data_IF_822350141895
#
_entry.id   IF_822350141895
#
_cell.length_a   1.000
_cell.length_b   1.000
_cell.length_c   1.000
_cell.angle_alpha   90.00
_cell.angle_beta   90.00
_cell.angle_gamma   90.00
#
_symmetry.space_group_name_H-M   'P 1'
#
loop_
_entity.id
_entity.type
_entity.pdbx_description
1 polymer ?
#
# COMPACT_ATOMS: atom_id res chain seq x y z
N UNK A 1 -12.78 17.47 -76.35
CA UNK A 1 -13.26 16.93 -75.51
C UNK A 1 -12.10 16.95 -74.38
N UNK A 2 -12.54 17.87 -73.31
CA UNK A 2 -13.10 17.08 -72.08
C UNK A 2 -12.30 15.99 -71.18
N UNK A 3 -11.51 16.48 -70.17
CA UNK A 3 -11.85 16.85 -68.53
C UNK A 3 -10.25 16.79 -67.78
N UNK A 4 -10.44 17.79 -67.12
CA UNK A 4 -9.74 18.50 -65.83
C UNK A 4 -9.23 17.12 -64.68
N UNK A 5 -8.52 17.90 -63.77
CA UNK A 5 -8.78 16.86 -62.25
C UNK A 5 -7.34 15.71 -62.25
N UNK A 6 -6.88 15.86 -60.97
CA UNK A 6 -6.58 16.43 -59.83
C UNK A 6 -5.70 15.68 -58.56
N UNK A 7 -5.04 16.45 -58.13
CA UNK A 7 -3.68 15.96 -56.69
C UNK A 7 -4.20 15.04 -56.30
N UNK A 8 -2.62 14.09 -56.08
CA UNK A 8 -2.76 13.33 -54.35
C UNK A 8 -1.01 13.84 -54.10
N UNK A 9 -1.52 14.90 -52.83
CA UNK A 9 0.00 14.89 -52.10
C UNK A 9 -0.69 13.98 -51.17
N UNK A 10 0.01 12.73 -50.87
CA UNK A 10 -0.27 11.94 -50.10
C UNK A 10 0.93 12.28 -48.66
N UNK A 11 0.16 13.07 -47.85
CA UNK A 11 1.11 13.54 -46.68
C UNK A 11 0.54 12.35 -45.91
N UNK A 12 0.99 11.91 -45.46
CA UNK A 12 0.83 10.27 -44.51
C UNK A 12 1.41 11.14 -42.91
N UNK A 13 0.17 11.79 -42.87
CA UNK A 13 1.08 12.25 -41.20
C UNK A 13 1.36 11.18 -39.82
N UNK A 14 1.87 10.75 -39.99
CA UNK A 14 2.16 9.50 -39.28
C UNK A 14 1.69 10.55 -38.01
N UNK A 15 1.12 10.51 -37.19
CA UNK A 15 0.57 10.75 -35.69
C UNK A 15 1.10 9.80 -35.04
N UNK A 16 2.04 9.95 -34.77
CA UNK A 16 3.27 9.17 -33.73
C UNK A 16 2.28 9.18 -32.42
N UNK A 17 1.59 8.51 -32.13
CA UNK A 17 0.82 8.43 -30.41
C UNK A 17 2.08 8.44 -29.36
N UNK A 18 2.66 9.53 -29.31
CA UNK A 18 3.68 10.09 -27.83
C UNK A 18 2.49 9.67 -27.18
N UNK A 19 2.86 8.71 -25.98
CA UNK A 19 2.01 8.67 -24.86
C UNK A 19 2.20 10.07 -24.39
N UNK A 20 0.87 9.93 -24.06
CA UNK A 20 0.44 10.91 -22.94
C UNK A 20 1.29 10.47 -21.77
N UNK A 21 2.08 10.49 -21.40
CA UNK A 21 2.66 10.29 -20.18
C UNK A 21 2.24 12.21 -19.46
N UNK A 22 1.00 11.82 -18.65
CA UNK A 22 0.82 12.81 -17.70
C UNK A 22 2.12 13.10 -17.10
N UNK A 23 2.68 14.04 -17.05
CA UNK A 23 3.63 14.96 -15.81
C UNK A 23 2.23 15.07 -14.64
N UNK A 24 2.73 13.96 -13.73
CA UNK A 24 2.23 14.17 -12.71
C UNK A 24 2.14 15.67 -12.02
N UNK A 25 1.72 16.11 -11.40
CA UNK A 25 1.94 17.31 -10.97
C UNK A 25 2.89 16.95 -9.25
N UNK A 26 3.94 17.97 -9.30
CA UNK A 26 4.72 18.03 -8.52
C UNK A 26 4.07 17.49 -7.15
N UNK A 27 3.41 18.49 -6.54
CA UNK A 27 1.97 18.13 -5.35
C UNK A 27 1.55 16.74 -5.58
N UNK A 28 0.97 16.24 -6.71
CA UNK A 28 0.71 14.27 -6.60
C UNK A 28 1.56 13.90 -5.94
N UNK A 29 2.87 14.16 -6.32
CA UNK A 29 4.20 13.35 -6.60
C UNK A 29 4.47 13.61 -5.04
N UNK A 30 4.37 14.76 -4.26
CA UNK A 30 5.01 14.65 -2.39
C UNK A 30 4.03 14.21 -1.96
N UNK A 31 2.38 14.32 -2.06
CA UNK A 31 1.32 13.66 -1.80
C UNK A 31 1.78 11.79 -1.56
N UNK A 32 2.25 11.68 -2.66
CA UNK A 32 2.56 10.04 -2.80
C UNK A 32 3.60 9.45 -2.04
N UNK A 33 4.58 10.12 -1.93
CA UNK A 33 5.76 10.11 -0.60
C UNK A 33 5.65 10.28 0.40
N UNK A 34 4.46 11.06 0.62
CA UNK A 34 4.17 11.27 2.46
C UNK A 34 3.45 9.99 2.84
N UNK A 35 2.81 9.20 1.76
CA UNK A 35 2.25 8.23 1.84
C UNK A 35 2.98 6.88 1.84
N UNK A 36 3.76 6.53 1.10
CA UNK A 36 4.92 5.86 1.55
C UNK A 36 6.02 5.47 2.72
N UNK A 37 6.05 7.23 2.68
CA UNK A 37 7.05 7.25 4.30
C UNK A 37 5.96 6.95 5.41
N UNK A 38 4.71 7.18 5.16
CA UNK A 38 3.77 6.59 6.41
C UNK A 38 3.63 5.29 6.75
N UNK A 39 3.37 4.81 5.35
CA UNK A 39 2.96 3.45 5.43
C UNK A 39 4.58 2.02 5.83
N UNK A 40 5.96 3.20 5.12
CA UNK A 40 6.89 2.72 6.07
C UNK A 40 7.19 2.76 7.39
N UNK A 41 6.88 3.80 8.04
CA UNK A 41 6.95 4.35 9.47
C UNK A 41 5.77 3.18 10.23
N UNK A 42 4.62 2.43 9.20
CA UNK A 42 4.03 1.38 10.62
C UNK A 42 4.56 0.25 10.44
N UNK A 43 5.16 -0.15 9.21
CA UNK A 43 5.75 -1.41 9.09
C UNK A 43 7.10 -1.46 9.76
N UNK A 44 7.61 -0.53 10.20
CA UNK A 44 8.42 -0.79 11.28
C UNK A 44 8.19 -0.95 12.43
N UNK A 45 7.25 0.11 12.94
CA UNK A 45 6.71 0.20 14.14
C UNK A 45 6.12 -1.21 14.46
N UNK A 46 5.50 -1.80 13.24
CA UNK A 46 4.93 -3.35 13.80
C UNK A 46 5.88 -3.76 13.60
N UNK A 47 7.22 -4.45 13.47
CA UNK A 47 8.60 -4.98 13.41
C UNK A 47 8.78 -4.49 14.47
N UNK A 48 9.03 -3.43 15.27
CA UNK A 48 9.56 -3.08 16.31
C UNK A 48 8.48 -3.76 17.64
N UNK A 49 7.27 -3.57 17.64
CA UNK A 49 6.56 -4.51 18.23
C UNK A 49 6.58 -5.92 18.31
N UNK A 50 6.95 -6.42 16.79
CA UNK A 50 7.15 -7.88 16.89
C UNK A 50 8.33 -8.32 17.66
N UNK A 51 9.56 -7.72 17.24
CA UNK A 51 10.56 -8.03 17.90
C UNK A 51 10.19 -7.91 19.61
N UNK A 52 9.59 -7.19 20.12
CA UNK A 52 9.17 -6.78 21.61
C UNK A 52 8.51 -7.87 22.14
N UNK A 53 7.82 -9.03 21.59
CA UNK A 53 6.64 -9.43 21.34
C UNK A 53 6.96 -11.70 20.78
N UNK A 54 8.07 -11.72 21.32
CA UNK A 54 8.94 -12.78 20.26
C UNK A 54 8.99 -12.72 19.29
N UNK A 55 8.90 -12.30 18.69
CA UNK A 55 8.89 -12.01 16.87
C UNK A 55 7.30 -12.42 16.15
N UNK A 56 6.44 -12.06 17.49
CA UNK A 56 5.19 -12.53 16.63
C UNK A 56 4.51 -10.77 16.43
N UNK A 57 3.55 -10.97 15.25
CA UNK A 57 2.56 -10.42 15.33
C UNK A 57 1.34 -9.61 15.70
N UNK A 58 0.72 -8.75 16.12
CA UNK A 58 -0.40 -8.74 16.82
C UNK A 58 -1.30 -9.11 15.90
N UNK A 59 -2.08 -10.12 16.88
CA UNK A 59 -3.28 -10.32 16.33
C UNK A 59 -4.66 -10.06 16.54
N UNK A 60 -4.59 -8.57 15.59
CA UNK A 60 -5.72 -7.79 16.13
C UNK A 60 -6.99 -8.20 15.02
N UNK A 61 -8.15 -7.26 15.21
CA UNK A 61 -9.25 -7.85 14.27
C UNK A 61 -9.80 -6.43 14.10
N UNK A 62 -9.10 -5.61 14.16
CA UNK A 62 -9.83 -3.92 13.88
C UNK A 62 -8.27 -2.74 13.90
N UNK A 63 -8.43 -1.53 13.16
CA UNK A 63 -7.23 -0.74 13.15
C UNK A 63 -7.25 -0.14 13.95
N UNK A 64 -8.11 0.08 15.30
CA UNK A 64 -8.12 0.75 16.12
C UNK A 64 -7.18 0.29 17.13
N UNK A 65 -7.23 -1.33 17.45
CA UNK A 65 -6.89 -2.46 18.28
C UNK A 65 -5.24 -2.01 17.67
N UNK A 66 -4.70 -2.07 16.26
CA UNK A 66 -3.38 -2.41 15.65
C UNK A 66 -3.08 -0.66 16.52
N UNK A 67 -3.62 0.65 16.03
CA UNK A 67 -3.00 1.60 16.63
C UNK A 67 -2.70 1.81 18.23
N UNK A 68 -3.44 1.18 19.15
CA UNK A 68 -2.84 1.20 20.16
C UNK A 68 -1.73 0.29 20.81
N UNK A 69 -1.55 -1.08 20.07
CA UNK A 69 -0.69 -1.95 20.26
C UNK A 69 0.59 -0.83 19.80
N UNK A 70 0.96 -0.71 18.76
CA UNK A 70 1.77 0.30 17.90
C UNK A 70 2.26 1.05 18.64
N UNK A 71 1.24 2.01 19.47
CA UNK A 71 1.71 3.53 19.93
C UNK A 71 2.70 3.84 20.67
N UNK A 72 3.44 2.99 21.18
CA UNK A 72 4.77 3.29 21.74
C UNK A 72 5.62 3.41 20.61
N UNK A 73 5.54 2.87 19.57
CA UNK A 73 6.19 2.95 18.24
C UNK A 73 6.22 4.07 17.08
N UNK A 74 5.05 3.83 17.18
CA UNK A 74 4.36 4.92 15.93
C UNK A 74 4.72 6.73 16.32
N UNK A 75 4.18 7.04 17.54
CA UNK A 75 4.65 8.76 18.35
C UNK A 75 3.88 9.66 17.74
N UNK A 76 3.31 9.40 16.80
CA UNK A 76 2.60 10.36 16.11
C UNK A 76 1.38 9.86 14.90
N UNK A 77 0.83 10.11 15.58
CA UNK A 77 -1.01 9.76 14.90
C UNK A 77 -1.51 10.41 13.15
N UNK A 78 -0.35 11.07 12.72
CA UNK A 78 -0.54 11.71 11.20
C UNK A 78 0.06 10.53 10.62
N UNK A 79 0.71 9.45 10.66
CA UNK A 79 1.10 8.51 10.11
C UNK A 79 0.33 7.74 9.58
N UNK A 80 -0.82 7.56 10.78
CA UNK A 80 -2.02 6.45 10.18
C UNK A 80 -2.93 7.30 9.32
N UNK A 81 -2.41 8.32 8.70
CA UNK A 81 -3.09 8.90 7.56
C UNK A 81 -2.65 8.61 6.37
N UNK A 82 -3.50 9.07 5.25
CA UNK A 82 -2.66 9.19 3.93
C UNK A 82 -3.64 10.60 3.24
N UNK A 83 -2.88 10.90 2.23
CA UNK A 83 -3.15 12.21 1.48
C UNK A 83 -3.80 11.53 0.23
N UNK A 84 -4.11 10.16 0.21
CA UNK A 84 -5.04 9.72 -1.43
C UNK A 84 -6.40 10.21 -0.72
N UNK A 85 -7.12 11.53 -1.04
CA UNK A 85 -8.36 11.65 -0.17
C UNK A 85 -9.81 10.33 -0.86
N UNK A 86 -9.49 9.55 -1.11
CA UNK A 86 -9.96 8.85 -1.47
C UNK A 86 -9.82 7.25 -0.74
N UNK A 87 -8.82 7.30 0.00
CA UNK A 87 -8.40 6.17 0.48
C UNK A 87 -8.04 6.21 1.84
N UNK A 88 -7.61 5.16 2.59
CA UNK A 88 -7.33 5.02 4.22
C UNK A 88 -5.85 3.82 4.29
N UNK A 89 -5.42 3.88 4.80
CA UNK A 89 -4.12 2.94 5.36
C UNK A 89 -4.89 1.62 6.15
N UNK A 90 -4.69 0.70 5.62
CA UNK A 90 -5.06 -0.77 6.23
C UNK A 90 -3.86 -1.66 6.11
N UNK A 91 -3.91 -2.39 6.95
CA UNK A 91 -3.44 -3.74 7.98
C UNK A 91 -3.60 -4.92 7.36
N UNK A 92 -2.75 -5.85 6.61
CA UNK A 92 -3.22 -6.93 6.76
C UNK A 92 -3.36 -8.21 7.05
N UNK A 93 -3.92 -8.13 7.97
CA UNK A 93 -4.49 -9.26 8.79
C UNK A 93 -4.48 -10.55 8.70
N UNK A 94 -4.24 -11.20 7.06
CA UNK A 94 -3.39 -12.44 7.25
C UNK A 94 -2.01 -12.57 8.40
N UNK A 95 -1.69 -11.48 8.35
CA UNK A 95 -0.08 -11.13 8.96
C UNK A 95 -0.05 -11.21 10.47
N UNK A 96 -1.24 -11.24 11.09
CA UNK A 96 -2.06 -10.62 12.57
C UNK A 96 -1.55 -12.31 12.77
N UNK A 97 -0.99 -12.41 13.91
CA UNK A 97 -0.73 -13.18 14.71
C UNK A 97 0.14 -14.40 14.66
N UNK A 98 1.16 -14.27 13.36
CA UNK A 98 2.11 -14.73 12.59
C UNK A 98 3.64 -14.60 13.26
N UNK A 99 4.15 -15.96 13.49
CA UNK A 99 5.91 -15.35 13.52
C UNK A 99 6.45 -15.25 12.78
N UNK A 100 7.28 -14.29 12.93
CA UNK A 100 7.86 -13.57 11.52
C UNK A 100 9.22 -13.91 11.01
N UNK A 101 9.62 -15.14 11.88
CA UNK A 101 10.62 -16.02 11.31
C UNK A 101 9.98 -16.92 10.10
N UNK A 102 8.28 -17.23 10.32
CA UNK A 102 8.14 -18.38 9.83
C UNK A 102 7.62 -17.97 8.46
N UNK A 103 7.80 -16.08 8.23
CA UNK A 103 7.27 -15.96 6.65
C UNK A 103 8.99 -16.16 5.64
N UNK A 104 8.54 -17.06 5.04
CA UNK A 104 10.18 -17.39 3.86
C UNK A 104 9.97 -15.68 3.35
N UNK A 105 9.36 -15.32 2.48
CA UNK A 105 9.55 -14.30 1.48
C UNK A 105 9.40 -12.74 2.33
N UNK A 106 9.97 -12.46 3.12
CA UNK A 106 8.82 -10.92 4.03
C UNK A 106 9.00 -9.82 2.98
N UNK A 107 10.38 -9.77 1.96
CA UNK A 107 9.55 -8.47 0.85
C UNK A 107 8.44 -8.74 -0.24
N UNK A 108 7.88 -9.78 0.08
CA UNK A 108 6.79 -9.93 -1.25
C UNK A 108 5.51 -10.05 -0.05
N UNK A 109 5.69 -10.52 1.04
CA UNK A 109 4.41 -10.10 2.17
C UNK A 109 3.50 -8.77 2.76
N UNK A 110 2.78 -8.34 1.32
CA UNK A 110 2.06 -6.96 2.06
C UNK A 110 1.67 -7.20 3.47
N UNK A 111 2.36 -5.72 4.19
CA UNK A 111 2.09 -5.21 5.67
C UNK A 111 0.86 -4.27 5.62
N UNK A 112 0.88 -2.84 5.08
CA UNK A 112 0.53 -2.12 5.19
C UNK A 112 0.09 -1.73 3.72
N UNK A 113 -1.37 -1.15 3.48
CA UNK A 113 -1.83 -0.47 1.67
C UNK A 113 -2.81 0.24 2.04
N UNK A 114 -2.91 1.04 0.92
CA UNK A 114 -3.39 2.09 1.14
C UNK A 114 -5.08 1.45 0.47
N UNK A 115 -5.95 1.35 0.98
CA UNK A 115 -7.40 1.05 0.51
C UNK A 115 -7.60 1.30 -1.16
N UNK A 116 -7.44 2.32 -1.52
CA UNK A 116 -7.60 2.88 -3.35
C UNK A 116 -6.40 3.27 -3.68
N UNK A 117 -6.34 3.17 -5.00
CA UNK A 117 -5.07 3.81 -5.59
C UNK A 117 -5.43 5.09 -5.80
N UNK A 118 -4.04 6.01 -6.26
CA UNK A 118 -3.81 7.16 -6.72
C UNK A 118 -5.12 7.04 -8.04
N UNK A 119 -5.46 8.68 -8.21
CA UNK A 119 -5.75 9.00 -9.58
C UNK A 119 -4.85 8.73 -11.35
N UNK A 120 -3.27 8.07 -10.98
CA UNK A 120 -2.33 7.57 -11.55
C UNK A 120 -2.42 5.86 -11.78
N UNK A 121 -3.69 5.39 -10.85
CA UNK A 121 -3.33 3.96 -11.07
C UNK A 121 -2.26 3.41 -9.49
N UNK A 122 -1.66 4.11 -9.12
CA UNK A 122 -0.46 3.95 -7.93
C UNK A 122 -0.97 3.80 -6.42
N UNK A 123 -0.36 3.20 -5.52
CA UNK A 123 -0.94 3.24 -4.46
C UNK A 123 0.08 2.94 -3.45
N UNK A 124 0.51 3.11 -2.21
CA UNK A 124 1.49 2.96 -1.60
C UNK A 124 1.20 1.88 -0.83
N UNK A 125 2.11 0.88 -0.33
CA UNK A 125 2.66 -0.53 -0.10
C UNK A 125 3.45 -0.16 1.03
N UNK A 126 3.46 -1.10 1.49
CA UNK A 126 4.81 -1.92 2.60
C UNK A 126 4.66 -3.04 3.19
N UNK A 127 5.66 -3.65 3.24
CA UNK A 127 6.20 -5.27 3.11
C UNK A 127 6.76 -5.68 4.51
N UNK A 128 6.54 -6.95 4.98
CA UNK A 128 6.98 -7.51 6.17
C UNK A 128 8.21 -7.31 6.66
N UNK A 129 9.56 -7.06 5.38
CA UNK A 129 10.73 -6.86 5.65
C UNK A 129 10.78 -5.44 6.15
N UNK A 130 10.00 -4.36 6.17
CA UNK A 130 9.43 -2.76 6.63
C UNK A 130 10.01 -2.03 5.48
N UNK A 131 10.47 -2.47 3.95
CA UNK A 131 10.41 -1.68 2.83
C UNK A 131 8.68 -1.01 2.62
N UNK A 132 8.80 0.08 1.56
CA UNK A 132 7.69 0.38 1.41
C UNK A 132 7.82 1.13 0.08
N UNK A 133 7.22 1.36 -1.15
CA UNK A 133 6.79 1.76 -2.80
C UNK A 133 5.32 2.30 -2.85
N UNK A 134 5.59 2.22 -3.77
CA UNK A 134 4.23 2.91 -5.08
C UNK A 134 4.01 1.47 -5.66
N UNK A 135 3.10 1.00 -5.85
CA UNK A 135 2.48 -0.18 -6.35
C UNK A 135 1.59 0.38 -8.20
N UNK A 136 2.15 -0.31 -8.93
CA UNK A 136 0.71 0.28 -9.99
C UNK A 136 -0.45 -0.71 -9.73
N UNK A 137 -1.50 -0.35 -10.27
CA UNK A 137 -2.85 -1.02 -9.97
C UNK A 137 -2.42 -2.42 -10.67
N UNK A 138 -1.74 -3.12 -11.95
CA UNK A 138 -1.48 -4.06 -12.60
C UNK A 138 -0.76 -4.74 -12.03
N UNK A 139 0.47 -4.17 -11.09
CA UNK A 139 1.20 -4.86 -9.83
C UNK A 139 0.33 -5.69 -9.04
N UNK A 140 -0.71 -4.59 -8.61
CA UNK A 140 -1.02 -4.94 -7.28
C UNK A 140 -1.96 -6.33 -7.20
N UNK A 141 -2.26 -6.83 -8.79
CA UNK A 141 -3.11 -8.03 -8.65
C UNK A 141 -2.41 -9.20 -8.69
N UNK A 142 -0.79 -9.23 -8.67
CA UNK A 142 -0.20 -9.81 -8.52
C UNK A 142 0.68 -9.79 -7.14
N UNK A 143 0.24 -9.15 -5.94
CA UNK A 143 0.80 -8.94 -4.44
C UNK A 143 -0.52 -9.43 -3.72
N UNK A 144 -1.98 -8.55 -4.28
CA UNK A 144 -3.23 -8.54 -3.64
C UNK A 144 -3.62 -10.32 -2.84
N UNK A 145 -3.20 -10.88 -3.81
CA UNK A 145 -3.16 -12.51 -2.97
C UNK A 145 -2.68 -12.56 -1.72
N UNK A 146 -1.47 -12.11 -1.18
CA UNK A 146 -1.14 -12.18 0.21
C UNK A 146 -2.04 -11.94 1.18
N UNK A 147 -2.99 -10.73 0.82
CA UNK A 147 -4.12 -10.31 2.04
C UNK A 147 -5.27 -11.42 2.33
N UNK A 148 -4.91 -12.77 1.63
CA UNK A 148 -5.75 -13.63 1.66
C UNK A 148 -4.69 -15.05 2.54
N UNK A 149 -3.73 -14.94 2.75
CA UNK A 149 -2.78 -15.79 2.85
C UNK A 149 -3.32 -16.75 3.66
N UNK A 150 -3.46 -18.48 3.52
CA UNK A 150 -4.11 -19.47 4.14
C UNK A 150 -2.74 -19.83 5.04
N UNK A 151 -1.34 -19.87 3.94
CA UNK A 151 0.00 -20.43 4.25
C UNK A 151 0.40 -20.03 5.59
N UNK A 152 0.22 -18.65 5.83
CA UNK A 152 0.53 -18.15 6.97
C UNK A 152 -0.27 -18.86 8.53
N UNK A 153 0.72 -19.74 9.12
CA UNK A 153 0.29 -20.16 10.61
C UNK A 153 0.08 -19.24 11.82
N UNK A 154 -1.03 -19.05 12.55
CA UNK A 154 -0.98 -17.91 13.30
C UNK A 154 -0.78 -18.95 14.55
N UNK A 155 0.17 -18.26 15.52
CA UNK A 155 0.18 -19.03 16.87
C UNK A 155 -0.01 -17.79 17.81
N UNK A 156 -0.24 -17.06 17.74
CA UNK A 156 -1.11 -16.05 18.74
C UNK A 156 -2.32 -16.27 18.82
N UNK A 157 -2.77 -15.86 20.13
CA UNK A 157 -4.92 -16.36 19.94
C UNK A 157 -4.88 -14.53 19.53
N UNK A 158 -5.80 -14.34 18.96
CA UNK A 158 -6.46 -12.96 19.03
C UNK A 158 -6.63 -12.02 20.45
N UNK A 159 -6.07 -10.69 20.17
CA UNK A 159 -6.34 -9.28 20.82
C UNK A 159 -7.83 -9.57 21.55
N UNK A 160 -8.27 -9.01 22.65
CA UNK A 160 -9.71 -8.56 22.74
C UNK A 160 -10.08 -7.56 22.02
N UNK A 161 -11.56 -8.41 21.57
CA UNK A 161 -12.57 -7.04 20.63
C UNK A 161 -12.36 -5.82 20.85
N UNK A 162 -12.34 -5.10 22.01
CA UNK A 162 -13.20 -4.21 23.11
C UNK A 162 -11.14 -3.46 23.08
N UNK A 163 -10.21 -3.93 22.41
CA UNK A 163 -9.16 -3.22 22.73
C UNK A 163 -8.67 -2.29 21.46
N UNK A 164 -8.59 -1.12 21.91
CA UNK A 164 -8.75 0.18 21.01
C UNK A 164 -10.53 1.00 20.75
N UNK A 165 -11.40 0.63 21.96
CA UNK A 165 -12.54 1.11 21.79
C UNK A 165 -12.29 2.56 22.24
N UNK A 166 -11.10 3.21 23.24
CA UNK A 166 -10.97 4.18 23.96
C UNK A 166 -9.97 5.26 23.12
N UNK A 167 -9.58 4.64 21.70
CA UNK A 167 -9.02 5.89 20.75
C UNK A 167 -9.88 6.51 20.11
N UNK A 168 -9.02 7.67 19.83
CA UNK A 168 -9.56 8.72 19.50
C UNK A 168 -8.75 9.48 18.47
N UNK A 169 -9.47 9.08 17.05
CA UNK A 169 -8.32 9.66 15.75
C UNK A 169 -8.17 11.35 16.00
#
# INVERSE_FOLDING_TARGET
MRRSLVFALSAVAVASAVGFQRQLSPQLQVKQIGAVVNTKALAIALNMYAEDADGIYPNVRNLKSLKVVTWPYVKDKSTWKTENPKSEIRFNSSVGGVAKASIKNPAEIVMFYESKPWPDGLRAVSFVDGHARLVHTFDWGKIAGTLVNRDLAKVALPLPEDLGKAWKD
#
